data_IF_692269744679
#
_entry.id   IF_692269744679
#
_cell.length_a   1.000
_cell.length_b   1.000
_cell.length_c   1.000
_cell.angle_alpha   90.00
_cell.angle_beta   90.00
_cell.angle_gamma   90.00
#
_symmetry.space_group_name_H-M   'P 1'
#
loop_
_entity.id
_entity.type
_entity.pdbx_description
1 polymer ?
#
# COMPACT_ATOMS: atom_id res chain seq x y z
N UNK A 1 40.68 -8.76 -9.98
CA UNK A 1 40.37 -9.93 -9.94
C UNK A 1 38.48 -9.79 -9.68
N UNK A 2 37.31 -9.24 -10.42
CA UNK A 2 36.15 -9.63 -9.99
C UNK A 2 35.78 -10.78 -9.84
N UNK A 3 35.38 -11.31 -8.55
CA UNK A 3 34.86 -12.98 -8.57
C UNK A 3 33.38 -13.36 -8.86
N UNK A 4 34.10 -13.89 -9.73
CA UNK A 4 32.03 -14.21 -10.69
C UNK A 4 31.66 -15.36 -8.89
N UNK A 5 30.82 -14.66 -8.40
CA UNK A 5 29.87 -15.60 -7.46
C UNK A 5 28.45 -15.98 -8.45
N UNK A 6 28.49 -17.28 -8.37
CA UNK A 6 27.81 -18.37 -8.80
C UNK A 6 26.34 -17.71 -7.88
N UNK A 7 25.04 -17.18 -8.32
CA UNK A 7 24.44 -17.25 -7.44
C UNK A 7 22.83 -18.05 -8.40
N UNK A 8 22.92 -18.82 -9.35
CA UNK A 8 21.94 -19.49 -9.99
C UNK A 8 21.87 -20.64 -8.53
N UNK A 9 20.47 -20.99 -9.26
CA UNK A 9 19.26 -21.82 -8.26
C UNK A 9 19.19 -20.94 -6.86
N UNK A 10 19.98 -20.30 -6.33
CA UNK A 10 19.90 -19.55 -4.82
C UNK A 10 18.50 -18.97 -4.56
N UNK A 11 17.81 -19.16 -3.38
CA UNK A 11 17.13 -18.18 -2.94
C UNK A 11 17.38 -16.94 -2.26
N UNK A 12 16.30 -15.52 -2.75
CA UNK A 12 17.10 -14.25 -2.07
C UNK A 12 17.46 -14.58 -0.75
N UNK A 13 16.90 -15.51 0.10
CA UNK A 13 18.07 -15.03 1.39
C UNK A 13 18.99 -15.58 1.15
N UNK A 14 19.51 -16.61 0.51
CA UNK A 14 21.28 -17.76 0.76
C UNK A 14 21.78 -16.15 -0.22
N UNK A 15 20.95 -16.08 -1.42
CA UNK A 15 21.84 -14.48 -2.39
C UNK A 15 22.07 -13.30 -1.33
N UNK A 16 20.84 -12.98 -0.49
CA UNK A 16 21.60 -11.74 0.78
C UNK A 16 22.49 -12.06 2.06
N UNK A 17 22.21 -13.79 2.22
CA UNK A 17 23.13 -14.49 2.87
C UNK A 17 25.11 -14.31 2.47
N UNK A 18 24.84 -14.28 1.28
CA UNK A 18 26.26 -14.59 0.25
C UNK A 18 27.12 -13.31 -0.09
N UNK A 19 25.95 -12.20 -0.68
CA UNK A 19 26.11 -11.17 -0.95
C UNK A 19 27.23 -10.03 0.18
N UNK A 20 25.73 -10.14 1.06
CA UNK A 20 25.78 -8.83 2.40
C UNK A 20 25.68 -9.14 4.05
N UNK A 21 24.74 -10.39 4.24
CA UNK A 21 24.60 -10.86 5.71
C UNK A 21 24.43 -9.63 6.60
N UNK A 22 24.04 -8.85 6.58
CA UNK A 22 23.64 -7.79 7.47
C UNK A 22 22.08 -7.83 7.47
N UNK A 23 21.60 -7.55 8.65
CA UNK A 23 19.99 -7.55 8.88
C UNK A 23 19.74 -6.44 8.21
N UNK A 24 18.39 -6.21 7.48
CA UNK A 24 17.82 -5.19 6.86
C UNK A 24 16.92 -4.30 7.15
N UNK A 25 17.33 -4.08 8.74
CA UNK A 25 16.80 -3.59 9.80
C UNK A 25 16.96 -1.87 9.75
N UNK A 26 18.02 -0.99 8.87
CA UNK A 26 18.08 0.27 9.16
C UNK A 26 18.08 0.67 7.53
N UNK A 27 17.95 1.76 7.38
CA UNK A 27 18.41 2.84 5.92
C UNK A 27 19.51 2.21 5.01
N UNK A 28 20.60 2.16 6.28
CA UNK A 28 21.88 2.18 5.81
C UNK A 28 21.75 0.66 5.01
N UNK A 29 21.80 0.18 5.82
CA UNK A 29 21.88 -1.86 5.59
C UNK A 29 21.18 -1.88 4.04
N UNK A 30 20.36 -1.46 4.18
CA UNK A 30 19.03 -1.50 3.11
C UNK A 30 19.67 -0.64 1.83
N UNK A 31 19.91 0.43 1.92
CA UNK A 31 20.69 1.04 0.44
C UNK A 31 21.71 0.17 0.24
N UNK A 32 23.03 0.18 1.32
CA UNK A 32 24.06 -0.72 0.96
C UNK A 32 23.76 -2.31 -0.04
N UNK A 33 22.67 -3.01 0.34
CA UNK A 33 22.49 -4.23 -0.33
C UNK A 33 21.55 -3.57 -1.58
N UNK A 34 20.92 -2.98 -1.58
CA UNK A 34 20.16 -2.41 -2.90
C UNK A 34 21.44 -1.97 -4.15
N UNK A 35 22.68 -1.93 -3.14
CA UNK A 35 23.62 -1.38 -4.48
C UNK A 35 24.71 -2.48 -4.70
N UNK A 36 24.54 -3.79 -3.67
CA UNK A 36 25.18 -5.14 -4.13
C UNK A 36 24.82 -5.70 -5.02
N UNK A 37 22.82 -5.66 -5.03
CA UNK A 37 22.29 -6.46 -6.03
C UNK A 37 22.81 -6.16 -7.75
N UNK A 38 23.91 -5.22 -7.62
CA UNK A 38 24.01 -4.81 -8.84
C UNK A 38 24.81 -6.56 -9.45
N UNK A 39 25.55 -6.76 -8.49
CA UNK A 39 26.55 -8.13 -8.50
C UNK A 39 25.13 -9.17 -9.07
N UNK A 40 23.93 -9.21 -8.75
CA UNK A 40 22.77 -10.38 -8.90
C UNK A 40 22.60 -9.66 -10.60
N UNK A 41 22.68 -8.68 -11.39
CA UNK A 41 22.66 -8.68 -12.19
C UNK A 41 23.43 -8.67 -13.39
N UNK A 42 24.75 -8.69 -12.80
CA UNK A 42 26.56 -9.79 -13.57
C UNK A 42 26.10 -11.10 -13.28
N UNK A 43 25.13 -11.74 -12.90
CA UNK A 43 25.21 -13.08 -12.88
C UNK A 43 24.17 -13.96 -13.73
N UNK A 44 24.49 -15.29 -13.96
CA UNK A 44 23.11 -15.47 -14.88
C UNK A 44 21.78 -15.92 -13.58
N UNK A 45 21.57 -15.11 -13.11
CA UNK A 45 20.43 -15.14 -11.95
C UNK A 45 19.18 -15.32 -12.91
N UNK A 46 18.28 -16.14 -13.06
CA UNK A 46 17.11 -16.01 -13.86
C UNK A 46 15.84 -14.85 -13.20
N UNK A 47 14.92 -14.96 -14.34
CA UNK A 47 14.07 -13.49 -13.86
C UNK A 47 13.20 -13.82 -12.18
N UNK A 48 13.10 -15.63 -12.31
CA UNK A 48 12.42 -15.71 -10.71
C UNK A 48 13.10 -15.19 -9.81
N UNK A 49 14.68 -15.90 -9.62
CA UNK A 49 15.29 -14.81 -8.60
C UNK A 49 15.52 -13.91 -8.42
N UNK A 50 15.60 -12.62 -9.64
CA UNK A 50 15.37 -11.56 -9.69
C UNK A 50 14.05 -10.83 -8.81
N UNK A 51 12.92 -11.26 -8.84
CA UNK A 51 11.97 -11.26 -8.54
C UNK A 51 11.32 -11.34 -7.26
N UNK A 52 12.09 -12.85 -6.94
CA UNK A 52 12.40 -13.29 -5.23
C UNK A 52 12.95 -12.20 -4.54
N UNK A 53 14.23 -11.67 -4.99
CA UNK A 53 15.86 -10.64 -4.26
C UNK A 53 14.15 -9.31 -4.04
N UNK A 54 13.73 -8.81 -5.22
CA UNK A 54 13.15 -8.46 -5.28
C UNK A 54 11.87 -7.47 -4.37
N UNK A 55 11.37 -9.08 -4.03
CA UNK A 55 10.22 -8.78 -3.31
C UNK A 55 10.79 -9.13 -1.49
N UNK A 56 11.85 -9.93 -1.25
CA UNK A 56 12.74 -9.99 -0.17
C UNK A 56 12.80 -8.62 0.36
N UNK A 57 13.69 -7.78 -0.35
CA UNK A 57 13.90 -6.48 0.19
C UNK A 57 12.50 -5.46 0.37
N UNK A 58 11.83 -5.28 -0.58
CA UNK A 58 10.22 -4.81 -0.42
C UNK A 58 10.04 -5.49 0.96
N UNK A 59 9.75 -6.00 1.14
CA UNK A 59 9.28 -6.62 2.46
C UNK A 59 10.21 -6.40 3.93
N UNK A 60 11.78 -6.28 3.45
CA UNK A 60 12.17 -6.06 4.22
C UNK A 60 12.13 -4.73 5.01
N UNK A 61 11.92 -3.86 3.81
CA UNK A 61 11.43 -2.56 3.93
C UNK A 61 10.08 -1.85 4.21
N UNK A 62 9.62 -2.76 4.08
CA UNK A 62 7.76 -2.48 4.52
C UNK A 62 7.68 -3.26 6.29
N UNK A 63 8.83 -4.18 6.60
CA UNK A 63 8.72 -4.46 7.85
C UNK A 63 9.75 -3.16 8.83
N UNK A 64 10.26 -2.90 8.41
CA UNK A 64 10.67 -1.14 8.93
C UNK A 64 9.62 -0.38 9.15
N UNK A 65 8.37 -0.50 8.85
CA UNK A 65 7.58 0.83 8.90
C UNK A 65 7.04 1.08 10.16
N UNK A 66 7.00 0.86 10.90
CA UNK A 66 7.19 1.05 12.53
C UNK A 66 8.36 1.61 12.85
N UNK A 67 9.51 1.27 12.78
CA UNK A 67 10.36 1.87 12.70
C UNK A 67 11.00 3.18 12.22
N UNK A 68 10.87 3.57 10.79
CA UNK A 68 11.15 4.41 9.97
C UNK A 68 9.85 5.67 9.24
N UNK A 69 9.98 6.51 8.96
CA UNK A 69 9.38 8.05 8.90
C UNK A 69 9.19 7.25 7.08
N UNK A 70 7.91 7.34 6.91
CA UNK A 70 7.06 6.86 5.62
C UNK A 70 7.97 7.44 4.33
N UNK A 71 8.27 8.86 4.35
CA UNK A 71 9.44 9.13 3.53
C UNK A 71 10.67 8.30 2.83
N UNK A 72 11.30 8.16 4.31
CA UNK A 72 12.16 7.15 4.23
C UNK A 72 11.87 6.00 3.48
N UNK A 73 10.60 4.95 3.93
CA UNK A 73 10.24 4.22 2.78
C UNK A 73 10.22 3.84 1.41
N UNK A 74 9.39 5.25 1.19
CA UNK A 74 9.36 5.66 -0.74
C UNK A 74 10.42 5.54 -0.61
N UNK A 75 11.23 6.39 -0.35
CA UNK A 75 13.12 6.59 -0.57
C UNK A 75 13.47 5.31 -1.21
N UNK A 76 13.71 4.43 -0.18
CA UNK A 76 13.94 3.03 -0.22
C UNK A 76 13.10 1.98 -1.70
N UNK A 77 12.12 2.28 -1.61
CA UNK A 77 11.05 1.41 -2.61
C UNK A 77 11.61 2.00 -3.73
N UNK A 78 11.70 3.46 -3.91
CA UNK A 78 12.13 3.99 -5.22
C UNK A 78 13.81 4.00 -5.73
N UNK A 79 14.97 3.26 -4.78
CA UNK A 79 15.67 3.41 -5.27
C UNK A 79 16.00 2.10 -5.40
N UNK A 80 15.14 0.87 -4.53
CA UNK A 80 14.94 -0.54 -5.30
C UNK A 80 14.24 -0.84 -6.65
N UNK A 81 13.35 0.33 -6.98
CA UNK A 81 13.15 0.01 -8.19
C UNK A 81 13.56 0.96 -8.85
N UNK A 82 14.26 1.81 -9.08
CA UNK A 82 15.60 2.40 -10.09
C UNK A 82 16.46 1.47 -10.13
N UNK A 83 17.26 0.42 -9.33
CA UNK A 83 17.98 -0.43 -9.62
C UNK A 83 17.33 -1.65 -10.07
N UNK A 84 16.18 -2.35 -9.91
CA UNK A 84 15.86 -4.06 -10.15
C UNK A 84 14.80 -3.89 -10.49
N UNK A 85 13.65 -2.14 -10.92
CA UNK A 85 12.86 -2.53 -11.24
C UNK A 85 12.55 -2.62 -12.81
N UNK A 86 13.01 -2.87 -13.97
CA UNK A 86 13.71 -2.87 -14.92
C UNK A 86 13.83 -4.68 -15.19
N UNK A 87 13.90 -5.34 -13.88
CA UNK A 87 13.87 -6.90 -14.43
C UNK A 87 12.88 -7.57 -13.61
N UNK A 88 11.98 -6.74 -13.18
CA UNK A 88 11.05 -7.64 -12.54
C UNK A 88 9.60 -7.14 -13.08
N UNK A 89 8.76 -8.07 -13.28
CA UNK A 89 7.53 -8.20 -13.74
C UNK A 89 6.35 -7.32 -12.64
N UNK A 90 6.60 -7.76 -11.69
CA UNK A 90 5.83 -7.01 -10.61
C UNK A 90 6.86 -6.13 -9.45
N UNK A 91 6.51 -4.53 -9.25
CA UNK A 91 6.63 -3.70 -8.89
C UNK A 91 6.35 -3.24 -7.75
N UNK A 92 5.40 -3.91 -7.45
CA UNK A 92 4.69 -3.35 -5.57
C UNK A 92 4.30 -4.87 -5.49
N UNK A 93 4.58 -5.47 -5.09
CA UNK A 93 4.45 -7.26 -4.61
C UNK A 93 2.98 -7.06 -3.55
N UNK A 94 2.94 -5.88 -3.09
CA UNK A 94 1.73 -5.71 -1.74
C UNK A 94 0.75 -5.59 -2.58
N UNK A 95 -0.52 -6.38 -2.06
CA UNK A 95 -1.64 -6.10 -2.69
C UNK A 95 -2.00 -4.67 -2.07
N UNK A 96 -2.54 -3.95 -3.33
CA UNK A 96 -3.26 -2.58 -3.49
C UNK A 96 -3.80 -2.82 -2.05
N UNK A 97 -4.61 -1.64 -1.10
CA UNK A 97 -5.58 -1.89 -0.56
C UNK A 97 -6.50 -1.26 -1.68
N UNK A 98 -7.89 -1.62 -1.51
CA UNK A 98 -8.85 -1.21 -2.59
C UNK A 98 -9.29 -0.07 -2.23
N UNK A 99 -9.51 0.39 -1.11
CA UNK A 99 -9.86 1.68 -1.07
C UNK A 99 -8.87 2.85 -1.38
N UNK A 100 -7.38 2.54 -1.57
CA UNK A 100 -6.38 3.38 -2.36
C UNK A 100 -6.90 3.26 -3.82
N UNK A 101 -6.94 2.05 -4.04
CA UNK A 101 -7.70 2.31 -5.86
C UNK A 101 -8.80 3.03 -6.43
N UNK A 102 -9.73 3.17 -5.18
CA UNK A 102 -10.88 4.49 -5.63
C UNK A 102 -9.98 6.09 -5.21
N UNK A 103 -9.07 6.28 -4.48
CA UNK A 103 -8.64 7.01 -3.51
C UNK A 103 -7.60 7.79 -5.29
N UNK A 104 -7.20 7.17 -5.38
CA UNK A 104 -6.38 7.38 -6.80
C UNK A 104 -7.08 8.28 -7.46
N UNK A 105 -8.43 7.24 -8.17
CA UNK A 105 -9.38 7.53 -9.35
C UNK A 105 -9.72 8.90 -8.48
N UNK A 106 -10.99 9.03 -7.64
CA UNK A 106 -11.40 10.00 -6.66
C UNK A 106 -10.45 12.13 -6.99
N UNK A 107 -9.00 11.33 -7.20
CA UNK A 107 -8.29 12.39 -7.32
C UNK A 107 -7.32 11.88 -8.98
N UNK A 108 -7.53 12.70 -10.15
CA UNK A 108 -6.90 12.79 -11.46
C UNK A 108 -5.64 13.50 -10.88
N UNK A 109 -4.67 12.93 -12.15
CA UNK A 109 -3.42 13.82 -11.98
C UNK A 109 -3.21 15.09 -11.87
N UNK A 110 -3.73 15.85 -12.45
CA UNK A 110 -3.14 17.36 -12.37
C UNK A 110 -4.22 18.12 -10.79
N UNK A 111 -5.05 17.20 -10.11
CA UNK A 111 -5.51 17.66 -9.37
C UNK A 111 -4.79 17.10 -7.90
N UNK A 112 -3.93 16.76 -7.79
CA UNK A 112 -3.03 15.86 -6.86
C UNK A 112 -1.93 16.66 -6.12
N UNK A 113 -2.11 16.97 -4.71
CA UNK A 113 -1.79 17.77 -3.99
C UNK A 113 -0.69 17.08 -2.92
N UNK A 114 0.16 17.39 -2.33
CA UNK A 114 1.52 16.70 -1.49
C UNK A 114 0.77 15.90 -0.53
N UNK A 115 -0.05 16.01 -0.29
CA UNK A 115 -0.95 15.50 0.98
C UNK A 115 -1.14 14.31 0.45
N UNK A 116 -1.96 14.26 -0.87
CA UNK A 116 -2.53 13.04 -1.62
C UNK A 116 -1.47 11.99 -1.87
N UNK A 117 0.07 12.15 -1.93
CA UNK A 117 0.89 11.48 -2.08
C UNK A 117 1.54 10.92 -0.45
N UNK A 118 0.83 11.54 0.53
CA UNK A 118 1.05 11.23 1.92
C UNK A 118 0.22 9.89 2.36
N UNK A 119 -0.70 10.03 1.65
CA UNK A 119 -1.63 9.19 1.76
C UNK A 119 -1.29 7.86 1.16
N UNK A 120 -0.75 8.15 -0.27
CA UNK A 120 -0.27 6.89 -0.91
C UNK A 120 0.67 6.56 -0.13
N UNK A 121 1.69 6.80 0.77
CA UNK A 121 2.58 6.52 1.47
C UNK A 121 2.04 5.81 2.58
N UNK A 122 0.79 6.22 3.39
CA UNK A 122 0.53 5.64 4.47
C UNK A 122 -1.04 5.87 4.72
N UNK A 123 -2.00 5.59 4.30
CA UNK A 123 -3.18 5.05 5.14
C UNK A 123 -3.79 6.34 5.58
N UNK A 124 -3.18 5.60 6.85
CA UNK A 124 -3.33 6.47 7.83
C UNK A 124 -3.57 7.99 8.36
N UNK A 125 -2.38 8.66 7.06
CA UNK A 125 -2.45 9.88 7.01
C UNK A 125 -3.02 10.55 6.32
N UNK A 126 -4.82 9.96 5.96
CA UNK A 126 -5.49 10.16 5.25
C UNK A 126 -6.72 11.21 6.14
N UNK A 127 -6.51 12.26 5.41
CA UNK A 127 -7.69 13.71 5.91
C UNK A 127 -9.31 12.98 5.33
N UNK A 128 -10.32 13.56 7.09
CA UNK A 128 -11.65 13.10 6.82
C UNK A 128 -12.17 13.78 5.27
N UNK A 129 -11.83 14.88 5.09
CA UNK A 129 -12.46 15.57 4.04
C UNK A 129 -12.06 14.65 2.41
N UNK A 130 -10.23 13.69 2.86
CA UNK A 130 -10.24 13.16 1.75
C UNK A 130 -11.06 11.60 1.74
N UNK A 131 -11.28 11.39 2.81
CA UNK A 131 -12.06 9.80 3.38
C UNK A 131 -13.55 10.12 2.56
N UNK A 132 -13.75 11.30 3.05
CA UNK A 132 -15.09 11.77 2.16
C UNK A 132 -15.54 11.74 0.58
N UNK A 133 -14.59 12.94 -0.19
CA UNK A 133 -14.43 12.54 -1.36
C UNK A 133 -14.27 11.30 -2.20
N UNK A 134 -13.75 10.53 -1.11
CA UNK A 134 -13.25 9.13 -1.74
C UNK A 134 -14.66 8.21 -1.77
N UNK A 135 -15.26 8.27 -0.21
CA UNK A 135 -16.22 7.39 -0.45
C UNK A 135 -17.60 8.22 -1.33
N UNK A 136 -17.49 9.47 -1.41
CA UNK A 136 -18.57 10.33 -2.58
C UNK A 136 -18.34 9.55 -4.08
N UNK A 137 -17.05 9.61 -4.43
CA UNK A 137 -16.97 9.03 -5.46
C UNK A 137 -17.34 7.49 -5.68
N UNK A 138 -16.81 7.04 -4.77
CA UNK A 138 -17.39 5.04 -4.87
C UNK A 138 -18.31 5.13 -5.11
N UNK A 139 -19.93 5.57 -4.08
CA UNK A 139 -21.16 5.75 -4.44
C UNK A 139 -21.76 6.03 -5.43
N UNK A 140 -21.09 7.05 -5.89
CA UNK A 140 -21.40 7.64 -7.66
C UNK A 140 -21.32 6.48 -8.42
N UNK A 141 -19.89 6.07 -8.58
CA UNK A 141 -20.07 4.86 -9.47
C UNK A 141 -20.61 3.58 -9.09
N UNK A 142 -21.10 3.21 -8.05
CA UNK A 142 -22.37 2.05 -7.51
C UNK A 142 -23.34 2.77 -8.10
N UNK A 143 -23.98 3.97 -7.80
CA UNK A 143 -24.93 4.42 -8.48
C UNK A 143 -25.36 4.36 -9.93
N UNK A 144 -24.34 4.80 -10.42
CA UNK A 144 -24.18 4.31 -12.03
C UNK A 144 -23.74 3.30 -12.72
N UNK A 145 -23.84 2.11 -11.76
CA UNK A 145 -23.45 0.75 -12.20
C UNK A 145 -22.14 0.15 -12.66
N UNK A 146 -21.06 1.40 -12.66
CA UNK A 146 -19.72 1.61 -13.28
C UNK A 146 -19.28 0.39 -12.42
N UNK A 147 -18.70 0.28 -11.12
CA UNK A 147 -18.27 -0.49 -10.56
C UNK A 147 -19.11 -1.83 -9.55
N UNK A 148 -18.32 -2.89 -9.61
CA UNK A 148 -18.56 -3.97 -8.72
C UNK A 148 -17.48 -4.27 -7.40
N UNK A 149 -18.39 -3.73 -6.34
CA UNK A 149 -17.44 -4.06 -5.04
C UNK A 149 -16.99 -5.95 -5.01
N UNK A 150 -15.68 -6.24 -4.79
CA UNK A 150 -15.14 -7.32 -4.27
C UNK A 150 -15.33 -7.49 -2.97
N UNK A 151 -15.17 -8.86 -2.58
CA UNK A 151 -14.95 -8.75 -0.91
C UNK A 151 -13.67 -8.36 -0.11
N UNK A 152 -12.90 -8.26 -0.95
CA UNK A 152 -11.47 -7.66 -0.22
C UNK A 152 -11.60 -5.94 -0.25
N UNK A 153 -12.18 -5.38 -1.52
CA UNK A 153 -12.62 -3.94 -1.75
C UNK A 153 -13.36 -3.36 -0.37
N UNK A 154 -14.54 -4.33 -0.11
CA UNK A 154 -15.37 -4.00 0.83
C UNK A 154 -14.81 -3.93 1.76
N UNK A 155 -14.16 -5.25 2.35
CA UNK A 155 -13.15 -5.27 3.89
C UNK A 155 -12.32 -3.84 3.94
N UNK A 156 -11.51 -3.66 2.79
CA UNK A 156 -10.95 -2.33 3.11
C UNK A 156 -11.39 -0.63 3.16
N UNK A 157 -12.43 -0.19 2.29
CA UNK A 157 -13.12 0.43 1.95
C UNK A 157 -14.02 0.79 3.94
N UNK A 158 -14.43 -0.50 4.44
CA UNK A 158 -15.62 -0.61 5.88
C UNK A 158 -14.11 -0.35 6.64
N UNK A 159 -12.98 -1.01 6.78
CA UNK A 159 -11.88 -0.67 8.00
C UNK A 159 -11.83 1.29 7.64
N UNK A 160 -11.82 1.69 6.45
CA UNK A 160 -11.84 3.13 6.21
C UNK A 160 -12.57 3.98 6.85
N UNK A 161 -14.66 3.50 6.61
CA UNK A 161 -15.41 3.62 6.99
C UNK A 161 -15.48 3.91 8.78
N UNK A 162 -15.06 2.85 9.26
CA UNK A 162 -14.81 2.74 10.62
C UNK A 162 -14.03 3.72 10.99
N UNK A 163 -12.96 3.83 10.99
CA UNK A 163 -11.68 4.83 11.49
C UNK A 163 -12.28 6.46 11.41
N UNK A 164 -12.80 6.43 10.56
CA UNK A 164 -13.71 7.75 10.00
C UNK A 164 -14.92 8.12 11.18
N UNK A 165 -15.56 7.27 11.29
CA UNK A 165 -16.58 7.31 12.59
C UNK A 165 -15.86 7.51 13.84
N UNK A 166 -14.84 6.67 14.24
CA UNK A 166 -13.96 6.59 15.53
C UNK A 166 -13.65 8.15 15.67
N UNK A 167 -13.45 8.78 14.86
CA UNK A 167 -12.99 10.35 15.41
C UNK A 167 -13.93 11.27 15.65
N UNK A 168 -15.37 10.72 15.83
CA UNK A 168 -16.69 11.14 16.29
C UNK A 168 -17.00 12.79 15.59
N UNK A 169 -16.44 12.67 14.68
CA UNK A 169 -17.07 14.24 13.56
C UNK A 169 -18.71 13.92 13.06
N UNK A 170 -19.50 14.79 13.65
CA UNK A 170 -20.83 14.59 13.31
C UNK A 170 -21.17 14.69 11.67
N UNK A 171 -20.16 15.98 11.97
CA UNK A 171 -20.25 16.56 9.78
C UNK A 171 -20.53 15.15 8.99
N UNK A 172 -18.88 14.55 9.22
CA UNK A 172 -18.50 13.65 8.46
C UNK A 172 -19.43 12.38 8.64
N UNK A 173 -19.98 11.99 10.02
CA UNK A 173 -20.74 11.31 9.96
C UNK A 173 -22.02 10.76 9.46
N UNK A 174 -23.01 12.06 9.74
CA UNK A 174 -23.75 12.30 9.07
C UNK A 174 -23.86 12.72 7.10
N UNK A 175 -22.55 12.96 7.12
CA UNK A 175 -21.92 12.46 5.19
C UNK A 175 -21.66 11.03 5.19
N UNK A 176 -21.49 10.18 6.45
CA UNK A 176 -21.50 8.46 5.46
C UNK A 176 -23.12 8.13 4.78
N UNK A 177 -23.72 8.64 6.27
CA UNK A 177 -25.04 8.04 6.56
C UNK A 177 -25.95 8.81 4.85
N UNK A 178 -25.51 9.55 4.68
CA UNK A 178 -25.80 9.88 3.32
C UNK A 178 -25.85 9.16 2.05
N UNK A 179 -24.60 8.21 2.06
CA UNK A 179 -23.88 7.38 0.96
C UNK A 179 -25.32 6.21 1.47
N UNK A 180 -25.95 5.77 1.36
CA UNK A 180 -27.23 5.15 0.81
C UNK A 180 -26.55 3.90 0.14
N UNK A 181 -26.34 4.06 -1.29
CA UNK A 181 -26.19 2.78 -2.42
C UNK A 181 -24.75 2.54 -1.42
N UNK A 182 -23.76 3.39 -1.04
CA UNK A 182 -22.06 2.52 -1.03
C UNK A 182 -22.92 1.97 0.41
N UNK A 183 -23.33 2.46 1.34
CA UNK A 183 -23.74 1.42 2.47
C UNK A 183 -24.08 0.02 2.60
N UNK A 184 -25.25 0.04 1.57
CA UNK A 184 -26.54 -1.18 0.60
C UNK A 184 -25.27 -2.13 0.10
N UNK A 185 -24.30 -1.47 -1.10
CA UNK A 185 -23.69 -2.16 -1.45
C UNK A 185 -22.53 -3.04 -0.40
N UNK A 186 -21.74 -2.34 0.80
CA UNK A 186 -21.11 -2.63 1.57
C UNK A 186 -22.19 -4.05 2.79
N UNK A 187 -23.11 -3.74 2.72
CA UNK A 187 -24.16 -4.28 4.07
C UNK A 187 -23.68 -4.21 5.25
N UNK A 188 -23.72 -2.35 5.27
CA UNK A 188 -23.55 -1.99 6.77
C UNK A 188 -24.47 -0.44 7.13
N UNK A 189 -24.84 -0.22 8.48
CA UNK A 189 -25.06 0.57 8.72
C UNK A 189 -24.67 1.67 10.02
N UNK A 190 -24.48 2.76 9.87
CA UNK A 190 -24.00 3.70 10.91
C UNK A 190 -25.23 4.02 12.25
N UNK A 191 -25.19 3.29 13.60
CA UNK A 191 -25.94 3.51 14.53
C UNK A 191 -25.39 4.48 15.66
N UNK A 192 -25.99 4.85 16.22
CA UNK A 192 -25.93 5.80 17.49
C UNK A 192 -25.65 4.40 18.36
N UNK A 193 -24.53 4.55 19.62
CA UNK A 193 -24.47 3.78 20.42
C UNK A 193 -23.66 4.55 21.77
N UNK A 194 -24.99 4.98 22.68
CA UNK A 194 -24.85 5.82 23.70
C UNK A 194 -24.61 7.70 23.08
N UNK A 195 -22.90 7.68 23.49
CA UNK A 195 -22.58 9.18 23.14
C UNK A 195 -21.34 9.14 21.77
N UNK A 196 -21.38 7.43 21.11
CA UNK A 196 -21.08 7.63 20.22
C UNK A 196 -21.89 6.72 19.29
N UNK A 197 -21.41 6.69 17.60
CA UNK A 197 -21.13 6.22 16.56
C UNK A 197 -20.61 4.83 16.50
N UNK A 198 -21.21 4.20 15.86
CA UNK A 198 -20.20 2.64 14.97
C UNK A 198 -20.68 1.91 14.21
N UNK A 199 -20.37 1.05 13.14
CA UNK A 199 -20.77 0.19 11.89
C UNK A 199 -21.10 -0.79 12.68
N UNK A 200 -22.76 -1.53 12.16
CA UNK A 200 -23.17 -2.47 12.26
C UNK A 200 -23.39 -3.27 11.04
N UNK A 201 -22.70 -4.48 10.98
CA UNK A 201 -23.61 -5.40 9.45
C UNK A 201 -24.84 -5.17 9.60
N UNK A 202 -25.62 -5.29 8.37
CA UNK A 202 -26.84 -5.70 8.34
C UNK A 202 -26.48 -7.46 7.52
N UNK A 203 -27.74 -8.31 7.52
CA UNK A 203 -27.19 -9.35 7.70
C UNK A 203 -28.44 -9.47 5.70
#
# INVERSE_FOLDING_TARGET
MEEIIVLEGLSAKEIWEKIYNKELDCKKNVLDYIEKTRMIKKSNADEKQIQDTYNFIYDSIDAMADKIKPNTIMYLKNQLKAQLGKYVSIKDPKKENGFITFFKKAYPEKNRRKDFTWVLMDINKISEEQIWTTLTYINRECLKNNIRLNGDEKSDIIKIIEKLIAKNNIKYINQVKSLEKLLSVLKIKVVAVKDRYSIKSIK
#
